data_IF_537843611551
#
_entry.id   IF_537843611551
#
_cell.length_a   1.000
_cell.length_b   1.000
_cell.length_c   1.000
_cell.angle_alpha   90.00
_cell.angle_beta   90.00
_cell.angle_gamma   90.00
#
_symmetry.space_group_name_H-M   'P 1'
#
loop_
_entity.id
_entity.type
_entity.pdbx_description
1 polymer ?
#
# COMPACT_ATOMS: atom_id res chain seq x y z
N UNK A 1 -12.98 29.39 -26.66
CA UNK A 1 -12.68 29.38 -25.14
C UNK A 1 -13.61 28.06 -24.68
N UNK A 2 -14.65 27.44 -25.19
CA UNK A 2 -15.00 26.05 -24.53
C UNK A 2 -14.33 24.68 -24.22
N UNK A 3 -13.12 24.89 -25.70
CA UNK A 3 -12.00 23.60 -26.20
C UNK A 3 -11.04 23.67 -25.21
N UNK A 4 -10.83 24.58 -24.40
CA UNK A 4 -9.42 24.87 -23.25
C UNK A 4 -9.56 24.47 -22.13
N UNK A 5 -11.02 24.58 -21.58
CA UNK A 5 -11.88 24.10 -19.94
C UNK A 5 -11.75 22.29 -20.37
N UNK A 6 -11.92 21.70 -21.17
CA UNK A 6 -12.06 20.01 -21.53
C UNK A 6 -10.58 19.79 -21.25
N UNK A 7 -9.61 20.47 -21.80
CA UNK A 7 -8.28 20.07 -21.58
C UNK A 7 -7.76 19.63 -20.29
N UNK A 8 -7.90 20.76 -19.63
CA UNK A 8 -7.45 21.33 -18.01
C UNK A 8 -8.33 19.82 -17.24
N UNK A 9 -9.50 19.85 -17.55
CA UNK A 9 -10.46 19.01 -16.71
C UNK A 9 -9.55 17.11 -16.98
N UNK A 10 -8.88 17.21 -18.14
CA UNK A 10 -8.45 15.83 -18.61
C UNK A 10 -7.15 15.48 -17.43
N UNK A 11 -6.09 16.97 -17.76
CA UNK A 11 -4.91 16.30 -16.90
C UNK A 11 -5.38 16.49 -15.46
N UNK A 12 -5.95 16.87 -14.85
CA UNK A 12 -6.59 16.83 -13.49
C UNK A 12 -7.03 15.50 -13.27
N UNK A 13 -7.42 14.77 -13.85
CA UNK A 13 -8.23 13.66 -13.76
C UNK A 13 -7.02 12.47 -13.84
N UNK A 14 -5.52 12.52 -14.81
CA UNK A 14 -4.85 12.03 -14.32
C UNK A 14 -4.24 11.94 -13.47
N UNK A 15 -3.95 13.09 -12.45
CA UNK A 15 -2.88 13.48 -11.37
C UNK A 15 -3.46 12.69 -10.08
N UNK A 16 -4.75 12.13 -10.22
CA UNK A 16 -4.95 11.24 -9.37
C UNK A 16 -4.88 10.00 -9.03
N UNK A 17 -4.32 9.33 -10.02
CA UNK A 17 -3.85 7.98 -10.40
C UNK A 17 -2.75 8.15 -9.65
N UNK A 18 -2.32 8.21 -8.17
CA UNK A 18 -1.34 8.16 -7.89
C UNK A 18 -1.24 6.30 -8.09
N UNK A 19 0.46 6.30 -8.59
CA UNK A 19 1.68 5.41 -8.46
C UNK A 19 1.53 4.50 -7.41
N UNK A 20 1.18 3.09 -7.67
CA UNK A 20 1.08 2.22 -6.00
C UNK A 20 2.21 1.11 -6.64
N UNK A 21 3.10 1.27 -6.15
CA UNK A 21 4.35 -0.08 -5.99
C UNK A 21 4.12 -1.00 -5.07
N UNK A 22 4.10 -2.04 -5.31
CA UNK A 22 4.32 -3.18 -4.06
C UNK A 22 5.12 -3.84 -4.99
N UNK A 23 5.87 -4.31 -2.77
CA UNK A 23 7.11 -5.36 -3.35
C UNK A 23 6.96 -6.29 -2.39
N UNK A 24 6.94 -7.69 -2.50
CA UNK A 24 6.74 -8.63 -1.53
C UNK A 24 8.40 -8.86 -0.74
N UNK A 25 8.91 -8.49 0.44
CA UNK A 25 9.64 -8.29 1.01
C UNK A 25 10.17 -8.77 1.91
N UNK A 26 9.15 -10.06 2.57
CA UNK A 26 9.16 -11.13 3.41
C UNK A 26 8.22 -12.39 3.24
N UNK A 27 8.30 -13.76 3.38
CA UNK A 27 7.27 -15.00 3.07
C UNK A 27 8.29 -15.55 3.94
N UNK A 28 7.34 -16.21 4.56
CA UNK A 28 8.07 -17.38 6.01
C UNK A 28 6.42 -18.06 6.45
N UNK A 29 6.75 -19.50 5.66
CA UNK A 29 5.94 -20.16 6.36
C UNK A 29 5.76 -21.01 7.70
N UNK A 30 4.68 -20.84 8.13
CA UNK A 30 4.69 -21.34 9.95
C UNK A 30 5.32 -23.33 9.51
N UNK A 31 5.99 -23.55 10.54
CA UNK A 31 6.77 -24.90 10.59
C UNK A 31 6.03 -26.33 10.92
N UNK A 32 5.07 -25.83 11.20
CA UNK A 32 3.89 -27.06 11.21
C UNK A 32 2.53 -26.50 10.76
N UNK A 33 1.92 -25.83 9.92
CA UNK A 33 0.79 -25.34 10.27
C UNK A 33 0.83 -24.99 9.02
N UNK A 34 -0.59 -25.00 7.95
CA UNK A 34 -0.56 -24.39 6.90
C UNK A 34 -0.53 -22.97 7.03
N UNK A 35 -0.12 -21.96 7.36
CA UNK A 35 -0.29 -20.46 7.72
C UNK A 35 0.94 -20.01 7.00
N UNK A 36 0.94 -18.87 6.32
CA UNK A 36 2.09 -18.02 5.89
C UNK A 36 2.03 -16.80 6.39
N UNK A 37 3.19 -16.08 6.88
CA UNK A 37 3.13 -14.87 7.10
C UNK A 37 3.69 -13.51 6.35
N UNK A 38 3.23 -12.86 5.26
CA UNK A 38 3.74 -11.98 4.26
C UNK A 38 3.97 -10.53 4.73
N UNK A 39 5.01 -10.07 4.16
CA UNK A 39 5.46 -8.95 4.24
C UNK A 39 5.44 -7.69 2.79
N UNK A 40 4.60 -7.04 3.10
CA UNK A 40 4.59 -6.13 2.09
C UNK A 40 5.33 -5.06 1.87
N UNK A 41 5.98 -4.39 1.33
CA UNK A 41 6.38 -3.13 0.74
C UNK A 41 5.18 -1.81 0.08
N UNK A 42 5.10 -1.11 0.66
CA UNK A 42 3.59 -0.53 -0.60
C UNK A 42 4.33 1.01 -0.55
N UNK A 43 4.92 1.22 -1.71
CA UNK A 43 4.82 2.30 -2.13
C UNK A 43 3.90 3.38 -2.75
N UNK A 44 3.66 4.31 -2.17
CA UNK A 44 2.55 5.39 -3.17
C UNK A 44 2.94 6.69 -3.38
N UNK A 45 2.86 7.16 -4.90
CA UNK A 45 3.14 8.23 -5.02
C UNK A 45 2.30 8.86 -5.34
N UNK A 46 2.09 10.64 -5.15
CA UNK A 46 1.24 11.06 -5.39
C UNK A 46 1.79 12.68 -6.17
N UNK A 47 1.30 13.38 -6.55
CA UNK A 47 2.03 14.85 -7.33
C UNK A 47 2.08 15.69 -5.83
N UNK A 48 2.42 15.79 -4.80
CA UNK A 48 2.63 16.37 -4.18
C UNK A 48 2.93 15.39 -2.77
N UNK A 49 3.18 14.42 -2.93
CA UNK A 49 3.72 13.77 -1.67
C UNK A 49 3.56 12.36 -1.86
N UNK A 50 4.52 11.48 -1.08
CA UNK A 50 4.18 9.72 -1.28
C UNK A 50 4.01 9.19 0.15
N UNK A 51 3.74 7.88 0.54
CA UNK A 51 3.80 7.44 1.48
C UNK A 51 4.55 5.85 1.15
N UNK A 52 5.28 5.31 2.50
CA UNK A 52 5.21 4.00 2.45
C UNK A 52 5.25 3.16 3.12
N UNK A 53 4.38 2.14 3.45
CA UNK A 53 4.02 0.96 4.27
C UNK A 53 4.29 -0.10 3.80
N UNK A 54 4.50 -0.63 5.45
CA UNK A 54 4.64 -1.99 5.48
C UNK A 54 3.65 -2.53 5.71
N UNK A 55 2.89 -3.52 5.00
CA UNK A 55 1.86 -4.50 5.19
C UNK A 55 1.87 -5.40 5.44
N UNK A 56 1.25 -6.38 6.38
CA UNK A 56 1.32 -7.75 6.97
C UNK A 56 0.60 -8.42 6.74
N UNK A 57 0.58 -9.88 6.06
CA UNK A 57 -0.85 -10.15 5.66
C UNK A 57 -0.74 -11.92 6.64
N UNK A 58 -1.90 -12.22 7.07
CA UNK A 58 -1.53 -13.99 7.29
C UNK A 58 -2.44 -14.38 6.23
N UNK A 59 -1.53 -15.94 5.66
CA UNK A 59 -2.32 -16.35 4.39
C UNK A 59 -2.11 -18.11 5.22
N UNK A 60 -3.67 -18.12 4.42
CA UNK A 60 -3.74 -20.04 5.10
C UNK A 60 -4.38 -20.44 3.74
N UNK A 61 -3.68 -21.64 4.04
CA UNK A 61 -4.39 -22.32 2.59
C UNK A 61 -5.94 -23.04 2.84
N UNK A 62 -6.44 -22.60 1.54
CA UNK A 62 -8.11 -23.50 1.86
C UNK A 62 -8.11 -24.14 0.32
N UNK A 63 -7.22 -25.80 0.84
CA UNK A 63 -7.38 -25.94 -1.08
C UNK A 63 -6.25 -25.85 -1.72
N UNK A 64 -7.02 -25.64 -3.37
CA UNK A 64 -5.96 -24.78 -4.17
C UNK A 64 -6.06 -23.33 -3.91
N UNK A 65 -6.31 -22.89 -3.05
CA UNK A 65 -6.34 -21.02 -3.08
C UNK A 65 -5.44 -20.66 -1.50
N UNK A 66 -4.71 -19.89 -1.49
CA UNK A 66 -4.46 -18.78 -0.57
C UNK A 66 -4.81 -18.11 -0.02
N UNK A 67 -5.52 -17.43 0.62
CA UNK A 67 -6.27 -16.79 1.37
C UNK A 67 -5.69 -15.75 2.16
N UNK A 68 -5.57 -14.35 2.15
CA UNK A 68 -4.36 -13.78 2.77
C UNK A 68 -5.33 -12.74 3.36
N UNK A 69 -5.56 -12.67 4.74
CA UNK A 69 -5.97 -11.10 5.30
C UNK A 69 -4.92 -10.56 5.92
N UNK A 70 -5.13 -9.35 5.79
CA UNK A 70 -4.30 -7.92 5.76
C UNK A 70 -4.66 -7.80 7.47
N UNK A 71 -3.63 -7.79 8.33
CA UNK A 71 -3.66 -7.45 9.78
C UNK A 71 -3.51 -5.82 10.24
N UNK A 72 -2.90 -5.29 9.66
CA UNK A 72 -3.04 -3.71 10.40
C UNK A 72 -3.23 -3.02 8.91
N UNK A 73 -3.67 -2.03 8.94
CA UNK A 73 -4.80 -0.68 8.11
C UNK A 73 -5.31 -1.14 7.28
N UNK A 74 -5.84 -0.11 6.16
CA UNK A 74 -7.25 -0.63 5.94
C UNK A 74 -8.36 -0.32 6.44
N UNK A 75 -9.13 -1.12 7.11
CA UNK A 75 -10.05 -1.38 7.83
C UNK A 75 -10.26 -2.07 9.29
N UNK A 76 -9.07 -2.20 9.38
CA UNK A 76 -8.64 -2.58 10.59
C UNK A 76 -8.26 -1.86 11.63
N UNK A 77 -8.41 -1.94 12.80
CA UNK A 77 -7.90 -1.03 14.18
C UNK A 77 -6.53 -1.12 14.48
N UNK A 78 -5.81 -1.85 14.05
CA UNK A 78 -4.07 -1.83 13.97
C UNK A 78 -3.78 -0.75 12.80
N UNK A 79 -3.05 -0.03 13.21
CA UNK A 79 -1.96 0.87 11.90
C UNK A 79 -0.42 0.61 11.73
N UNK A 80 -0.41 -0.05 10.22
CA UNK A 80 0.62 -0.45 10.09
C UNK A 80 1.95 0.90 9.98
N UNK A 81 3.08 -0.12 10.23
CA UNK A 81 4.35 0.89 10.15
C UNK A 81 4.30 1.86 8.73
N UNK A 82 4.26 3.01 8.51
CA UNK A 82 4.02 3.74 7.72
C UNK A 82 5.26 5.40 8.02
N UNK A 83 5.77 5.50 6.82
CA UNK A 83 6.28 6.86 6.67
C UNK A 83 5.93 7.82 5.42
N UNK A 84 5.53 9.08 5.82
CA UNK A 84 4.78 9.97 4.68
C UNK A 84 5.93 10.93 4.71
N UNK A 85 6.34 11.01 3.06
CA UNK A 85 6.99 12.19 3.16
C UNK A 85 6.24 13.62 2.09
N UNK A 86 6.60 14.68 2.55
CA UNK A 86 5.82 15.77 1.85
C UNK A 86 7.26 16.64 1.32
N UNK A 87 6.68 17.33 0.41
CA UNK A 87 7.56 18.96 0.40
C UNK A 87 8.05 19.67 1.02
N UNK A 88 7.63 19.46 2.55
CA UNK A 88 7.76 20.12 3.91
C UNK A 88 8.50 19.48 5.40
N UNK A 89 8.96 18.13 4.69
CA UNK A 89 9.38 16.92 5.60
C UNK A 89 8.82 15.77 5.58
N UNK A 90 9.28 14.74 6.42
CA UNK A 90 8.92 13.19 6.24
C UNK A 90 8.44 13.26 8.05
N UNK A 91 7.17 12.33 8.10
CA UNK A 91 6.92 12.10 9.42
C UNK A 91 6.87 10.13 9.18
N UNK A 92 7.38 9.57 10.34
CA UNK A 92 7.08 8.62 10.08
C UNK A 92 6.95 8.00 11.75
N UNK A 93 6.25 6.68 12.12
CA UNK A 93 5.67 5.72 13.01
C UNK A 93 6.57 4.62 13.19
N UNK A 94 7.95 4.80 12.21
CA UNK A 94 8.61 3.34 12.35
C UNK A 94 9.44 3.81 13.33
N UNK A 95 9.77 3.01 14.31
CA UNK A 95 10.93 3.06 15.35
C UNK A 95 12.26 2.93 14.79
#
# INVERSE_FOLDING_TARGET
MKKLVSVLALGALLGATGCVHRELVGFEDHATKPLTAMRVAVSRSYVFWSSHEYVFYSCAEQGDKLTCKRLCGGQNDLVCPEAQASGYGASTNIR
#
